data_IF_118150469065
#
_entry.id   IF_118150469065
#
_cell.length_a   1.000
_cell.length_b   1.000
_cell.length_c   1.000
_cell.angle_alpha   90.00
_cell.angle_beta   90.00
_cell.angle_gamma   90.00
#
_symmetry.space_group_name_H-M   'P 1'
#
loop_
_entity.id
_entity.type
_entity.pdbx_description
1 polymer ?
#
# COMPACT_ATOMS: atom_id res chain seq x y z
N UNK A 1 -29.97 23.43 33.35
CA UNK A 1 -29.00 22.88 32.35
C UNK A 1 -29.85 22.51 31.29
N UNK A 2 -29.99 23.44 30.56
CA UNK A 2 -30.95 23.22 28.80
C UNK A 2 -30.84 23.75 27.83
N UNK A 3 -29.54 24.76 27.99
CA UNK A 3 -29.15 25.70 26.55
C UNK A 3 -27.87 25.32 26.00
N UNK A 4 -27.11 24.68 26.79
CA UNK A 4 -25.90 23.92 26.38
C UNK A 4 -26.33 22.76 24.92
N UNK A 5 -27.36 22.05 25.45
CA UNK A 5 -27.46 21.36 24.62
C UNK A 5 -28.07 21.86 23.13
N UNK A 6 -29.01 22.91 23.23
CA UNK A 6 -29.70 23.66 21.99
C UNK A 6 -28.20 24.13 21.17
N UNK A 7 -27.23 24.52 21.77
CA UNK A 7 -26.25 25.38 20.77
C UNK A 7 -25.36 24.40 20.68
N UNK A 8 -25.07 22.84 20.70
CA UNK A 8 -24.79 21.53 19.92
C UNK A 8 -25.04 20.93 18.55
N UNK A 9 -26.32 21.47 19.15
CA UNK A 9 -26.89 20.93 17.73
C UNK A 9 -27.71 21.87 16.48
N UNK A 10 -27.14 22.99 16.80
CA UNK A 10 -27.25 24.01 16.06
C UNK A 10 -26.35 24.26 15.61
N UNK A 11 -24.83 23.84 16.19
CA UNK A 11 -23.28 24.09 15.23
C UNK A 11 -22.54 23.00 14.42
N UNK A 12 -23.21 21.84 14.64
CA UNK A 12 -23.18 20.13 14.37
C UNK A 12 -23.91 20.17 12.67
N UNK A 13 -24.93 20.61 12.62
CA UNK A 13 -25.40 21.04 11.17
C UNK A 13 -24.83 21.36 10.11
N UNK A 14 -24.51 22.57 10.84
CA UNK A 14 -23.76 23.61 9.07
C UNK A 14 -23.12 23.16 8.82
N UNK A 15 -21.72 21.74 10.04
CA UNK A 15 -20.46 21.51 9.65
C UNK A 15 -20.36 20.22 8.84
N UNK A 16 -21.47 19.41 9.00
CA UNK A 16 -22.20 18.39 8.11
C UNK A 16 -22.63 18.89 6.66
N UNK A 17 -23.14 20.05 6.61
CA UNK A 17 -23.42 20.40 5.77
C UNK A 17 -21.96 21.35 4.29
N UNK A 18 -20.92 22.22 5.51
CA UNK A 18 -19.98 22.54 5.00
C UNK A 18 -18.84 21.41 3.92
N UNK A 19 -18.96 19.93 5.24
CA UNK A 19 -18.37 19.04 4.80
C UNK A 19 -18.73 18.03 3.48
N UNK A 20 -20.57 17.85 4.00
CA UNK A 20 -21.20 17.61 2.13
C UNK A 20 -20.86 18.62 0.84
N UNK A 21 -21.28 19.72 1.15
CA UNK A 21 -21.00 20.81 0.04
C UNK A 21 -19.19 20.78 -0.61
N UNK A 22 -17.94 20.76 0.37
CA UNK A 22 -16.51 20.56 -0.53
C UNK A 22 -17.13 18.86 -1.01
N UNK A 23 -17.58 18.34 -0.71
CA UNK A 23 -17.17 16.72 -1.55
C UNK A 23 -18.08 16.66 -2.80
N UNK A 24 -19.49 17.64 -2.79
CA UNK A 24 -19.98 17.47 -3.76
C UNK A 24 -18.99 18.99 -4.79
N UNK A 25 -18.61 19.73 -4.76
CA UNK A 25 -18.15 20.61 -5.31
C UNK A 25 -17.21 20.23 -6.01
N UNK A 26 -15.97 19.45 -5.44
CA UNK A 26 -14.89 19.00 -6.20
C UNK A 26 -15.52 17.70 -6.81
N UNK A 27 -16.76 16.79 -6.74
CA UNK A 27 -17.08 15.87 -7.84
C UNK A 27 -17.98 16.59 -9.05
N UNK A 28 -18.50 17.91 -8.44
CA UNK A 28 -19.20 18.49 -10.12
C UNK A 28 -18.31 19.28 -10.83
N UNK A 29 -16.75 19.74 -10.44
CA UNK A 29 -16.42 20.50 -11.19
C UNK A 29 -15.56 19.71 -12.02
N UNK A 30 -14.97 18.11 -11.21
CA UNK A 30 -14.27 17.45 -12.29
C UNK A 30 -14.89 16.24 -12.92
N UNK A 31 -16.42 16.72 -12.80
CA UNK A 31 -17.43 15.82 -13.68
C UNK A 31 -17.87 16.88 -15.05
N UNK A 32 -17.35 17.98 -15.00
CA UNK A 32 -17.34 18.90 -15.81
C UNK A 32 -16.45 18.80 -17.11
N UNK A 33 -15.42 18.94 -16.97
CA UNK A 33 -13.98 18.94 -17.42
C UNK A 33 -13.41 17.13 -17.90
N UNK A 34 -13.39 16.24 -17.31
CA UNK A 34 -13.52 14.93 -17.96
C UNK A 34 -14.04 13.93 -16.89
N UNK A 35 -15.63 13.25 -17.24
CA UNK A 35 -16.05 12.75 -16.27
C UNK A 35 -15.85 10.69 -16.25
N UNK A 36 -15.16 10.38 -17.50
CA UNK A 36 -14.87 8.77 -17.48
C UNK A 36 -13.54 8.74 -16.88
N UNK A 37 -12.71 9.90 -16.96
CA UNK A 37 -11.44 10.01 -16.08
C UNK A 37 -11.53 9.89 -14.60
N UNK A 38 -12.71 10.94 -14.22
CA UNK A 38 -12.69 10.94 -12.36
C UNK A 38 -13.33 9.91 -11.92
N UNK A 39 -14.78 9.15 -12.70
CA UNK A 39 -15.20 7.82 -11.76
C UNK A 39 -14.23 6.99 -12.00
N UNK A 40 -13.64 6.87 -13.30
CA UNK A 40 -12.61 5.50 -13.20
C UNK A 40 -11.63 5.10 -12.62
N UNK A 41 -10.37 6.76 -12.21
CA UNK A 41 -9.43 6.77 -11.65
C UNK A 41 -9.55 6.84 -10.13
N UNK A 42 -10.64 7.49 -9.77
CA UNK A 42 -10.87 8.69 -8.54
C UNK A 42 -10.69 8.04 -7.81
N UNK A 43 -10.93 6.48 -6.95
CA UNK A 43 -10.50 5.76 -5.99
C UNK A 43 -8.97 5.17 -6.05
N UNK A 44 -8.89 4.93 -7.14
CA UNK A 44 -6.93 4.76 -7.24
C UNK A 44 -6.40 5.90 -7.05
N UNK A 45 -6.48 7.54 -7.40
CA UNK A 45 -6.21 8.71 -7.33
C UNK A 45 -6.14 9.23 -5.62
N UNK A 46 -7.01 8.46 -4.97
CA UNK A 46 -7.27 8.66 -3.68
C UNK A 46 -6.39 7.93 -2.93
N UNK A 47 -6.32 7.25 -3.27
CA UNK A 47 -5.63 5.97 -2.28
C UNK A 47 -4.20 6.12 -2.57
N UNK A 48 -3.62 6.87 -3.77
CA UNK A 48 -2.64 6.40 -3.74
C UNK A 48 -1.88 8.30 -3.92
N UNK A 49 -2.74 9.06 -3.40
CA UNK A 49 -2.72 10.54 -2.93
C UNK A 49 -2.32 10.99 -4.48
N UNK A 50 -2.72 10.68 -5.45
CA UNK A 50 -2.31 11.69 -7.01
C UNK A 50 -3.40 12.16 -7.70
N UNK A 51 -3.06 12.89 -8.65
CA UNK A 51 -4.12 13.61 -9.41
C UNK A 51 -4.65 12.21 -10.74
N UNK A 52 -5.97 12.71 -10.56
CA UNK A 52 -6.89 11.40 -11.72
C UNK A 52 -5.84 11.48 -12.81
N UNK A 53 -4.95 12.42 -13.03
CA UNK A 53 -4.67 12.04 -14.80
C UNK A 53 -2.94 11.55 -14.48
N UNK A 54 -2.58 11.10 -13.44
CA UNK A 54 -1.37 10.01 -13.11
C UNK A 54 -1.89 9.00 -13.34
N UNK A 55 -2.82 8.81 -12.85
CA UNK A 55 -3.35 6.89 -12.57
C UNK A 55 -2.95 6.25 -13.95
N UNK A 56 -3.33 6.72 -15.08
CA UNK A 56 -3.33 5.63 -16.18
C UNK A 56 -1.93 5.44 -15.72
N UNK A 57 -0.54 6.53 -16.10
CA UNK A 57 0.73 6.16 -16.01
C UNK A 57 1.35 5.18 -15.19
N UNK A 58 0.68 5.59 -13.51
CA UNK A 58 1.30 4.63 -12.75
C UNK A 58 0.45 3.27 -12.68
N UNK A 59 -0.45 2.93 -13.68
CA UNK A 59 -1.04 1.55 -13.91
C UNK A 59 -0.05 0.61 -14.79
N UNK A 60 0.44 1.75 -16.02
CA UNK A 60 1.26 1.00 -17.06
C UNK A 60 2.35 0.76 -16.05
N UNK A 61 3.18 1.67 -15.46
CA UNK A 61 3.93 1.33 -14.55
C UNK A 61 4.17 0.22 -13.69
N UNK A 62 2.91 0.01 -13.00
CA UNK A 62 3.15 -1.21 -11.99
C UNK A 62 2.59 -2.17 -12.93
N UNK A 63 2.38 -2.56 -14.34
CA UNK A 63 2.63 -3.45 -15.09
C UNK A 63 3.97 -4.05 -15.60
N UNK A 64 4.90 -3.09 -15.63
CA UNK A 64 5.77 -3.38 -15.56
C UNK A 64 6.56 -3.83 -14.65
N UNK A 65 6.13 -3.59 -13.35
CA UNK A 65 6.72 -3.88 -11.57
C UNK A 65 6.91 -5.20 -11.80
N UNK A 66 5.20 -5.47 -11.87
CA UNK A 66 4.54 -6.75 -11.53
C UNK A 66 5.59 -8.05 -13.02
N UNK A 67 5.97 -7.62 -13.81
CA UNK A 67 6.31 -8.59 -14.63
C UNK A 67 7.96 -8.31 -14.11
N UNK A 68 8.54 -7.90 -13.88
CA UNK A 68 10.22 -7.70 -13.18
C UNK A 68 9.99 -8.22 -12.00
N UNK A 69 8.92 -8.02 -11.00
CA UNK A 69 8.88 -8.81 -9.79
C UNK A 69 8.65 -10.19 -9.78
N UNK A 70 7.86 -10.64 -11.12
CA UNK A 70 7.85 -12.14 -11.60
C UNK A 70 9.13 -12.46 -11.57
N UNK A 71 10.05 -11.87 -12.48
CA UNK A 71 11.45 -12.35 -12.92
C UNK A 71 12.37 -12.61 -11.75
N UNK A 72 12.15 -11.43 -10.29
CA UNK A 72 12.79 -11.65 -9.60
C UNK A 72 12.06 -12.84 -8.14
N UNK A 73 11.40 -12.85 -7.79
CA UNK A 73 10.61 -13.97 -7.36
C UNK A 73 11.30 -15.24 -7.38
N UNK A 74 11.47 -16.08 -8.35
CA UNK A 74 12.95 -16.93 -8.39
C UNK A 74 13.91 -17.01 -8.02
N UNK A 75 14.72 -15.92 -8.21
CA UNK A 75 15.98 -15.65 -7.21
C UNK A 75 15.98 -15.57 -6.04
N UNK A 76 14.83 -14.97 -5.28
CA UNK A 76 15.11 -14.81 -3.95
C UNK A 76 14.77 -15.77 -3.08
N UNK A 77 15.84 -16.59 -1.89
CA UNK A 77 16.08 -17.43 -1.03
C UNK A 77 15.24 -16.86 -0.04
N UNK A 78 14.01 -17.49 0.70
CA UNK A 78 13.30 -16.88 1.83
C UNK A 78 14.63 -16.85 2.98
N UNK A 79 15.33 -17.63 2.95
CA UNK A 79 16.97 -17.68 4.09
C UNK A 79 16.99 -16.67 4.10
N UNK A 80 17.16 -15.66 3.27
CA UNK A 80 18.04 -14.32 3.21
C UNK A 80 17.62 -13.02 2.78
N UNK A 81 16.08 -13.14 2.37
CA UNK A 81 14.92 -12.41 2.31
C UNK A 81 14.04 -12.34 3.04
N UNK A 82 13.59 -10.85 3.15
CA UNK A 82 12.72 -10.50 3.95
C UNK A 82 11.06 -10.47 2.83
N UNK A 83 11.30 -11.17 2.04
CA UNK A 83 10.39 -10.50 0.70
C UNK A 83 10.55 -9.13 -0.23
N UNK A 84 9.50 -9.14 -1.21
CA UNK A 84 9.26 -7.63 -1.66
C UNK A 84 7.94 -7.38 -1.39
N UNK A 85 7.94 -6.01 -1.92
CA UNK A 85 6.56 -5.06 -2.09
C UNK A 85 6.97 -4.17 -3.43
N UNK A 86 5.81 -3.79 -4.14
CA UNK A 86 5.93 -2.89 -5.03
C UNK A 86 5.38 -1.69 -4.62
N UNK A 87 6.68 -0.74 -5.02
CA UNK A 87 6.55 0.80 -4.36
C UNK A 87 6.00 1.67 -5.82
N UNK A 88 4.76 1.71 -6.41
CA UNK A 88 4.21 2.19 -7.53
C UNK A 88 4.44 3.31 -7.81
N UNK A 89 4.68 4.38 -6.82
CA UNK A 89 4.89 5.74 -6.60
C UNK A 89 6.37 6.12 -7.16
N UNK A 90 7.26 5.87 -6.07
CA UNK A 90 8.85 5.18 -6.34
C UNK A 90 9.28 4.31 -7.80
N UNK A 91 8.58 3.69 -8.16
CA UNK A 91 8.87 3.19 -9.38
C UNK A 91 9.45 1.84 -9.31
N UNK A 92 9.00 1.19 -7.63
CA UNK A 92 10.62 0.67 -7.27
C UNK A 92 9.91 -0.72 -7.22
N UNK A 93 10.57 -1.66 -6.79
CA UNK A 93 10.63 -3.27 -5.76
C UNK A 93 11.56 -3.01 -4.97
N UNK A 94 10.99 -3.32 -3.59
CA UNK A 94 11.62 -3.20 -2.67
C UNK A 94 11.92 -4.75 -1.79
N UNK A 95 13.16 -4.57 -1.97
CA UNK A 95 13.66 -6.03 -1.52
C UNK A 95 14.26 -6.12 -0.09
N UNK A 96 13.28 -6.59 0.72
CA UNK A 96 13.99 -6.77 2.17
C UNK A 96 15.27 -7.93 1.90
N UNK A 97 16.28 -7.48 2.79
CA UNK A 97 17.62 -8.13 2.89
C UNK A 97 17.72 -8.46 4.16
N UNK A 98 18.15 -9.62 4.53
CA UNK A 98 19.02 -9.83 6.11
C UNK A 98 19.95 -10.42 5.89
N UNK A 99 20.76 -10.46 4.62
CA UNK A 99 22.17 -10.88 4.08
C UNK A 99 22.31 -10.70 3.17
N UNK A 100 22.71 -8.80 3.43
CA UNK A 100 23.55 -8.05 2.16
C UNK A 100 24.40 -8.16 1.38
N UNK A 101 25.16 -9.20 1.68
CA UNK A 101 26.10 -9.74 0.90
C UNK A 101 25.47 -10.74 -0.46
N UNK A 102 23.87 -11.11 -0.32
CA UNK A 102 23.58 -11.81 -1.41
C UNK A 102 22.90 -10.51 -2.76
N UNK A 103 23.13 -9.25 -2.40
CA UNK A 103 22.25 -8.13 -2.74
C UNK A 103 23.01 -7.64 -4.11
N UNK A 104 24.32 -8.19 -4.79
CA UNK A 104 25.68 -8.11 -6.14
C UNK A 104 25.06 -9.40 -6.67
N UNK A 105 24.76 -10.52 -6.32
CA UNK A 105 24.39 -11.52 -6.90
C UNK A 105 22.81 -11.55 -7.46
N UNK A 106 21.82 -11.03 -7.16
CA UNK A 106 20.74 -10.73 -7.38
C UNK A 106 21.12 -9.39 -8.56
N UNK A 107 21.46 -8.24 -8.50
CA UNK A 107 21.97 -7.08 -9.59
C UNK A 107 22.38 -7.81 -10.42
N UNK A 108 23.32 -8.37 -10.14
CA UNK A 108 24.26 -9.32 -11.56
C UNK A 108 22.97 -10.06 -12.48
N UNK A 109 22.32 -10.83 -11.70
CA UNK A 109 21.30 -11.36 -12.63
C UNK A 109 20.18 -10.76 -12.99
N UNK A 110 19.97 -9.59 -12.57
CA UNK A 110 18.36 -8.52 -13.08
C UNK A 110 19.22 -7.35 -13.67
N UNK A 111 20.85 -7.28 -14.41
CA UNK A 111 21.13 -6.11 -14.77
C UNK A 111 20.10 -5.31 -15.49
N UNK A 112 19.66 -5.94 -16.20
CA UNK A 112 18.65 -4.61 -17.20
C UNK A 112 17.78 -4.20 -16.48
N UNK A 113 17.14 -5.00 -15.36
CA UNK A 113 15.96 -4.36 -14.43
C UNK A 113 16.11 -3.45 -13.33
N UNK A 114 17.92 -3.50 -13.10
CA UNK A 114 18.50 -3.01 -11.24
C UNK A 114 17.49 -0.92 -11.64
N UNK A 115 17.57 -0.93 -12.30
CA UNK A 115 17.09 0.79 -11.88
C UNK A 115 15.78 0.52 -11.28
N UNK A 116 14.91 -0.13 -11.54
CA UNK A 116 13.67 -1.44 -10.50
C UNK A 116 13.92 -1.63 -9.23
N UNK A 117 15.13 -2.01 -8.70
CA UNK A 117 15.49 -2.80 -7.76
C UNK A 117 15.77 -1.59 -6.59
N UNK A 118 15.06 -1.72 -5.37
CA UNK A 118 15.79 -0.89 -4.25
C UNK A 118 15.99 -2.02 -3.03
N UNK A 119 17.18 -2.34 -2.37
CA UNK A 119 17.22 -3.38 -1.53
C UNK A 119 17.55 -2.37 -0.02
N UNK A 120 16.30 -3.14 0.78
CA UNK A 120 16.55 -2.60 2.30
C UNK A 120 16.99 -3.29 3.35
N UNK A 121 17.69 -3.07 4.26
CA UNK A 121 18.18 -3.85 5.19
C UNK A 121 16.75 -4.47 6.14
N UNK A 122 16.58 -5.78 6.47
CA UNK A 122 15.73 -6.04 7.31
C UNK A 122 16.34 -7.37 8.51
N UNK A 123 15.37 -7.44 9.78
CA UNK A 123 16.25 -8.13 10.77
C UNK A 123 15.56 -9.34 10.41
N UNK A 124 14.43 -9.67 9.97
CA UNK A 124 13.94 -10.81 9.92
C UNK A 124 13.96 -11.34 8.12
N UNK A 125 14.35 -12.75 8.21
CA UNK A 125 13.80 -12.82 7.44
C UNK A 125 12.23 -13.92 6.25
N UNK A 126 11.67 -14.33 5.34
CA UNK A 126 10.13 -14.56 4.81
C UNK A 126 10.00 -15.86 6.09
N UNK A 127 10.85 -16.77 5.71
CA UNK A 127 10.87 -18.14 6.44
C UNK A 127 11.19 -17.31 8.10
N UNK A 128 11.45 -16.96 8.48
CA UNK A 128 11.42 -16.34 10.03
C UNK A 128 10.20 -15.35 10.26
N UNK A 129 9.63 -14.84 9.72
CA UNK A 129 7.89 -13.82 9.12
C UNK A 129 7.26 -15.15 9.47
N UNK A 130 7.26 -16.16 8.57
CA UNK A 130 6.44 -17.34 8.24
C UNK A 130 5.80 -18.23 9.60
N UNK A 131 7.27 -18.23 10.05
CA UNK A 131 7.18 -19.66 11.68
C UNK A 131 6.35 -18.65 12.48
N UNK A 132 6.78 -17.14 12.69
CA UNK A 132 5.64 -16.49 13.96
C UNK A 132 4.74 -16.48 13.43
N UNK A 133 3.83 -16.34 11.81
CA UNK A 133 2.46 -16.56 11.36
C UNK A 133 2.03 -17.54 12.13
N UNK A 134 2.87 -18.55 11.84
CA UNK A 134 2.64 -20.21 11.51
C UNK A 134 2.05 -20.30 13.35
N UNK A 135 2.94 -19.99 14.08
CA UNK A 135 2.82 -20.21 15.79
C UNK A 135 1.69 -18.86 16.36
N UNK A 136 1.59 -18.01 15.58
CA UNK A 136 0.31 -16.91 16.04
C UNK A 136 -0.80 -17.95 15.77
N UNK A 137 -0.73 -18.35 14.49
CA UNK A 137 -2.16 -19.40 13.97
C UNK A 137 -2.17 -20.70 14.64
N UNK A 138 -1.23 -21.11 15.34
CA UNK A 138 -1.69 -22.64 16.27
C UNK A 138 -1.92 -21.52 17.33
N UNK A 139 -1.38 -20.72 18.05
CA UNK A 139 -1.92 -20.57 19.31
C UNK A 139 -3.29 -19.59 19.34
N UNK A 140 -3.67 -19.13 18.44
CA UNK A 140 -5.49 -18.43 18.32
C UNK A 140 -6.32 -19.65 17.84
N UNK A 141 -5.94 -21.14 17.20
CA UNK A 141 -6.41 -22.24 17.21
C UNK A 141 -6.72 -22.82 18.77
N UNK A 142 -5.89 -23.31 19.69
CA UNK A 142 -5.51 -23.81 20.82
C UNK A 142 -6.34 -22.81 22.11
N UNK A 143 -6.49 -21.70 21.77
CA UNK A 143 -6.75 -20.78 22.53
C UNK A 143 -8.52 -20.29 22.13
N UNK A 144 -8.90 -21.46 20.90
CA UNK A 144 -10.29 -20.97 20.14
C UNK A 144 -10.79 -19.48 20.33
N UNK A 145 -9.69 -18.60 20.10
CA UNK A 145 -9.75 -17.24 19.55
C UNK A 145 -10.60 -17.13 18.25
N UNK A 146 -11.99 -16.56 18.40
CA UNK A 146 -12.57 -15.86 17.16
C UNK A 146 -12.44 -14.86 16.52
N UNK A 147 -11.77 -14.43 17.02
CA UNK A 147 -10.91 -12.33 17.00
C UNK A 147 -9.70 -12.47 16.57
N UNK A 148 -8.56 -12.55 16.02
CA UNK A 148 -7.40 -11.87 16.00
C UNK A 148 -7.05 -10.85 14.98
N UNK A 149 -6.28 -9.82 15.81
CA UNK A 149 -5.72 -8.27 15.14
C UNK A 149 -4.34 -9.04 14.87
N UNK A 150 -3.61 -8.82 13.98
CA UNK A 150 -2.02 -9.04 13.63
C UNK A 150 -2.08 -7.80 13.42
N UNK A 151 -1.19 -6.69 13.88
CA UNK A 151 -0.80 -5.28 13.18
C UNK A 151 0.97 -5.56 13.24
N UNK A 152 1.37 -4.69 12.51
CA UNK A 152 3.10 -4.57 11.85
C UNK A 152 2.32 -3.49 12.66
N UNK A 153 3.27 -2.87 13.57
CA UNK A 153 3.89 -2.22 14.28
C UNK A 153 5.14 -1.33 13.91
N UNK A 154 4.99 0.33 13.21
CA UNK A 154 6.09 0.44 12.56
C UNK A 154 7.01 1.09 13.26
#
# INVERSE_FOLDING_TARGET
MKNIYIYLKTLLIPFVFIQQNCSIVNAQICSKTDPINCLQFGPLARLWNVPNEEVPKLLDLEKILISIDSKLQPLLNGSYFGGTYIDIKAGKINVNTVDQSKVNEIRNKMKNDQAFLNFIAANNTLSQLNSTFNQTFILAQQFNITNCIISIEP
#
